data_IF_274182689572
#
_entry.id   IF_274182689572
#
_cell.length_a   1.000
_cell.length_b   1.000
_cell.length_c   1.000
_cell.angle_alpha   90.00
_cell.angle_beta   90.00
_cell.angle_gamma   90.00
#
_symmetry.space_group_name_H-M   'P 1'
#
loop_
_entity.id
_entity.type
_entity.pdbx_description
1 polymer ?
#
# COMPACT_ATOMS: atom_id res chain seq x y z
N UNK A 1 -16.66 -15.46 9.06
CA UNK A 1 -16.60 -15.17 7.41
C UNK A 1 -16.87 -16.91 7.06
N UNK A 2 -17.50 -17.26 6.59
CA UNK A 2 -18.37 -18.20 5.96
C UNK A 2 -18.40 -18.51 3.84
N UNK A 3 -17.59 -19.36 3.25
CA UNK A 3 -17.84 -19.34 2.11
C UNK A 3 -19.41 -19.81 1.78
N UNK A 4 -19.72 -19.60 0.71
CA UNK A 4 -21.10 -20.00 0.45
C UNK A 4 -21.01 -20.00 -1.15
N UNK A 5 -22.06 -21.03 -1.56
CA UNK A 5 -22.03 -21.32 -3.05
C UNK A 5 -22.96 -20.63 -3.83
N UNK A 6 -23.10 -19.47 -3.79
CA UNK A 6 -24.13 -18.70 -4.21
C UNK A 6 -23.96 -17.57 -5.22
N UNK A 7 -23.80 -18.48 -6.18
CA UNK A 7 -23.22 -17.13 -7.32
C UNK A 7 -21.88 -16.16 -7.31
N UNK A 8 -22.47 -14.82 -7.11
CA UNK A 8 -21.24 -14.17 -7.16
C UNK A 8 -20.52 -13.14 -5.35
N UNK A 9 -21.72 -13.91 -4.81
CA UNK A 9 -21.69 -13.69 -3.47
C UNK A 9 -21.02 -15.01 -2.56
N UNK A 10 -19.89 -14.92 -2.50
CA UNK A 10 -18.91 -16.26 -2.24
C UNK A 10 -18.66 -16.10 -0.02
N UNK A 11 -18.71 -14.61 -0.15
CA UNK A 11 -18.79 -14.73 1.35
C UNK A 11 -19.78 -14.01 2.26
N UNK A 12 -20.14 -14.38 3.01
CA UNK A 12 -21.23 -13.94 3.89
C UNK A 12 -21.23 -12.55 3.86
N UNK A 13 -20.21 -11.68 4.21
CA UNK A 13 -19.92 -10.28 4.19
C UNK A 13 -18.80 -9.72 3.68
N UNK A 14 -18.66 -8.86 2.96
CA UNK A 14 -17.10 -8.29 2.30
C UNK A 14 -16.50 -7.26 3.37
N UNK A 15 -14.76 -8.13 3.42
CA UNK A 15 -14.04 -7.65 4.73
C UNK A 15 -13.55 -6.14 4.32
N UNK A 16 -14.10 -5.23 5.26
CA UNK A 16 -14.06 -4.07 4.98
C UNK A 16 -12.93 -3.13 5.34
N UNK A 17 -11.44 -3.90 4.88
CA UNK A 17 -10.06 -3.17 4.97
C UNK A 17 -9.44 -3.99 3.35
N UNK A 18 -9.40 -3.11 2.34
CA UNK A 18 -8.30 -3.49 2.00
C UNK A 18 -6.86 -3.83 1.76
N UNK A 19 -6.22 -3.36 2.84
CA UNK A 19 -5.13 -3.18 2.31
C UNK A 19 -4.52 -3.48 4.05
N UNK A 20 -3.37 -4.64 4.79
CA UNK A 20 -3.18 -4.46 5.41
C UNK A 20 -1.84 -5.66 5.43
N UNK A 21 -1.14 -5.43 6.78
CA UNK A 21 0.25 -6.08 6.62
C UNK A 21 0.24 -7.61 7.59
N UNK A 22 0.37 -8.53 6.81
CA UNK A 22 0.55 -9.94 7.56
C UNK A 22 2.35 -9.81 7.54
N UNK A 23 2.25 -11.11 8.99
CA UNK A 23 1.36 -11.37 10.40
C UNK A 23 1.35 -9.57 11.05
N UNK A 24 0.08 -9.91 11.62
CA UNK A 24 -0.36 -8.69 12.33
C UNK A 24 0.18 -9.10 13.51
N UNK A 25 0.71 -10.15 14.52
CA UNK A 25 0.83 -10.30 15.42
C UNK A 25 2.49 -11.20 15.86
N UNK A 26 3.22 -10.55 16.62
CA UNK A 26 4.59 -10.91 17.05
C UNK A 26 4.49 -10.79 18.53
N UNK A 27 5.53 -11.54 18.89
CA UNK A 27 6.72 -11.42 20.59
C UNK A 27 6.94 -10.60 20.44
N UNK A 28 7.10 -9.35 21.31
CA UNK A 28 8.28 -8.42 21.21
C UNK A 28 9.23 -8.97 21.82
N UNK A 29 10.52 -8.11 21.07
CA UNK A 29 12.01 -9.22 21.67
C UNK A 29 13.29 -8.10 22.04
N UNK A 30 13.41 -7.85 22.87
CA UNK A 30 14.46 -6.99 22.92
C UNK A 30 15.41 -6.48 22.02
N UNK A 31 15.51 -4.81 21.69
CA UNK A 31 16.15 -4.11 20.94
C UNK A 31 17.74 -4.23 20.66
N UNK A 32 18.42 -4.85 22.02
CA UNK A 32 19.67 -5.69 21.46
C UNK A 32 19.79 -6.25 20.20
N UNK A 33 18.83 -7.10 20.01
CA UNK A 33 18.92 -8.31 18.96
C UNK A 33 19.29 -7.49 17.57
N UNK A 34 18.29 -5.82 17.36
CA UNK A 34 18.98 -5.67 16.25
C UNK A 34 20.28 -5.71 14.98
N UNK A 35 21.18 -5.60 15.82
CA UNK A 35 22.53 -6.14 14.97
C UNK A 35 22.41 -7.25 14.63
N UNK A 36 21.92 -8.12 15.49
CA UNK A 36 22.30 -9.59 14.84
C UNK A 36 20.98 -9.80 13.45
N UNK A 37 19.79 -9.32 13.85
CA UNK A 37 18.48 -9.20 13.12
C UNK A 37 19.14 -8.75 11.71
N UNK A 38 19.77 -7.68 11.89
CA UNK A 38 19.90 -6.51 10.58
C UNK A 38 21.02 -7.35 9.79
N UNK A 39 21.80 -7.74 10.72
CA UNK A 39 23.22 -8.04 10.36
C UNK A 39 23.08 -9.58 9.67
N UNK A 40 22.12 -10.45 10.00
CA UNK A 40 22.00 -11.93 8.98
C UNK A 40 20.62 -11.64 8.37
N UNK A 41 20.25 -10.25 8.35
CA UNK A 41 19.33 -10.20 7.28
C UNK A 41 19.03 -10.32 5.51
N UNK A 42 20.45 -10.65 4.94
CA UNK A 42 20.88 -10.95 3.68
C UNK A 42 20.59 -12.65 3.58
N UNK A 43 20.94 -13.46 4.43
CA UNK A 43 20.30 -15.10 4.43
C UNK A 43 19.07 -15.35 3.40
N UNK A 44 19.26 -16.28 2.81
CA UNK A 44 18.12 -16.29 1.93
C UNK A 44 16.92 -15.51 1.34
N UNK A 45 17.61 -14.14 1.30
CA UNK A 45 16.92 -12.94 0.86
C UNK A 45 17.74 -12.51 -0.68
N UNK A 46 16.48 -12.85 -1.56
CA UNK A 46 16.77 -13.09 -3.18
C UNK A 46 15.86 -11.39 -3.88
N UNK A 47 15.71 -10.79 -2.97
CA UNK A 47 15.01 -9.66 -3.61
C UNK A 47 14.83 -8.48 -2.54
N UNK A 48 15.16 -7.12 -2.53
CA UNK A 48 14.67 -6.26 -1.55
C UNK A 48 14.16 -4.86 -2.26
N UNK A 49 13.39 -4.65 -1.08
CA UNK A 49 12.20 -3.34 -1.26
C UNK A 49 12.97 -2.01 -0.05
N UNK A 50 13.32 -0.81 -0.31
CA UNK A 50 13.31 0.14 0.47
C UNK A 50 11.64 0.57 1.00
N UNK A 51 11.46 1.27 2.29
CA UNK A 51 10.82 2.16 2.12
C UNK A 51 11.04 3.83 2.70
N UNK A 52 10.62 4.71 2.43
CA UNK A 52 11.17 5.85 3.55
C UNK A 52 9.77 6.72 3.69
N UNK A 53 9.66 6.96 4.65
CA UNK A 53 8.79 7.70 5.36
C UNK A 53 9.15 9.17 5.68
N UNK A 54 8.44 10.47 4.84
CA UNK A 54 8.43 11.13 4.89
C UNK A 54 6.91 12.51 5.72
N UNK A 55 7.00 12.16 6.98
CA UNK A 55 6.21 12.28 7.88
C UNK A 55 5.32 14.12 8.08
N UNK A 56 5.05 14.56 6.64
CA UNK A 56 5.14 16.31 6.87
C UNK A 56 4.17 16.16 5.35
N UNK A 57 2.99 16.87 5.64
CA UNK A 57 1.87 17.45 5.65
C UNK A 57 1.69 18.96 5.14
N UNK A 58 1.76 19.84 4.07
CA UNK A 58 1.36 21.28 4.41
C UNK A 58 -0.19 21.12 4.44
N UNK A 59 -1.35 20.16 4.08
CA UNK A 59 -2.47 20.07 4.07
C UNK A 59 -2.67 18.53 4.71
N UNK A 60 -3.42 19.12 5.94
CA UNK A 60 -4.57 17.48 6.01
C UNK A 60 -5.98 17.13 5.56
N UNK A 61 -5.70 16.37 4.70
CA UNK A 61 -6.61 15.53 4.33
C UNK A 61 -7.96 14.53 5.22
N UNK A 62 -8.88 15.24 5.34
CA UNK A 62 -9.77 14.57 6.35
C UNK A 62 -9.99 13.46 6.21
N UNK A 63 -10.12 12.28 5.29
CA UNK A 63 -10.24 11.12 5.20
C UNK A 63 -8.37 9.92 5.58
N UNK A 64 -7.36 10.52 5.24
CA UNK A 64 -6.33 10.12 5.45
C UNK A 64 -6.00 9.02 6.71
N UNK A 65 -5.62 8.31 6.14
CA UNK A 65 -5.21 7.23 7.60
C UNK A 65 -4.07 6.88 7.91
N UNK A 66 -2.78 7.81 7.47
CA UNK A 66 -1.78 7.35 7.77
C UNK A 66 -0.81 8.65 8.54
N UNK A 67 -0.06 7.97 9.45
CA UNK A 67 0.52 8.81 10.49
C UNK A 67 1.19 10.04 9.44
N UNK A 68 0.86 11.01 9.94
CA UNK A 68 1.31 12.54 9.43
C UNK A 68 1.07 13.51 10.05
N UNK A 69 1.79 14.71 9.87
CA UNK A 69 1.82 15.95 10.71
C UNK A 69 1.65 17.51 9.72
N UNK A 70 1.50 18.31 10.80
CA UNK A 70 1.48 19.48 9.69
C UNK A 70 2.57 20.14 9.58
N UNK A 71 3.03 20.33 8.51
CA UNK A 71 4.18 21.08 8.10
C UNK A 71 4.07 22.37 8.35
N UNK A 72 4.82 23.18 9.34
CA UNK A 72 4.87 24.15 9.80
C UNK A 72 6.26 24.97 10.30
N UNK A 73 7.59 24.28 9.50
CA UNK A 73 8.90 24.63 9.56
C UNK A 73 9.56 23.71 8.82
N UNK A 74 10.84 24.85 8.04
CA UNK A 74 11.85 23.85 7.42
C UNK A 74 13.18 23.84 8.14
N UNK A 75 12.68 24.19 9.30
CA UNK A 75 14.16 23.37 9.52
C UNK A 75 13.72 22.15 10.50
N UNK A 76 13.01 22.13 10.87
CA UNK A 76 12.53 20.40 11.48
C UNK A 76 12.48 19.18 9.99
N UNK A 77 12.33 19.73 8.76
CA UNK A 77 12.07 19.25 7.69
C UNK A 77 13.79 18.58 7.79
N UNK A 78 14.69 19.85 8.04
CA UNK A 78 16.04 19.99 7.53
C UNK A 78 16.70 18.78 8.67
N UNK A 79 16.34 18.70 9.93
CA UNK A 79 16.74 17.75 10.94
C UNK A 79 16.56 16.48 10.72
N UNK A 80 15.13 16.33 10.41
CA UNK A 80 14.55 15.31 9.79
C UNK A 80 15.22 14.72 9.25
N UNK A 81 15.72 15.37 7.48
CA UNK A 81 16.17 14.91 6.54
C UNK A 81 17.61 14.16 7.10
N UNK A 82 18.44 15.12 7.50
CA UNK A 82 19.64 14.56 8.71
C UNK A 82 19.56 13.22 9.30
N UNK A 83 18.49 13.11 10.23
CA UNK A 83 18.34 11.89 11.05
C UNK A 83 17.95 10.68 9.61
N UNK A 84 17.65 11.17 8.80
CA UNK A 84 17.12 10.32 8.33
C UNK A 84 18.47 9.26 6.67
N UNK A 85 19.27 10.10 6.82
CA UNK A 85 20.04 9.96 6.35
C UNK A 85 21.38 9.01 7.45
N UNK A 86 21.28 9.77 8.62
CA UNK A 86 22.21 8.61 9.73
C UNK A 86 21.41 7.72 9.89
N UNK A 87 20.31 7.47 9.91
CA UNK A 87 19.51 6.16 9.44
C UNK A 87 19.99 5.02 8.65
N UNK A 88 20.24 5.35 7.76
CA UNK A 88 20.71 4.94 6.68
C UNK A 88 22.59 4.61 6.91
N UNK A 89 23.09 5.43 7.06
CA UNK A 89 24.49 5.49 7.57
C UNK A 89 24.75 4.07 8.98
N UNK A 90 24.15 4.38 9.86
CA UNK A 90 23.49 3.67 10.77
C UNK A 90 23.52 2.08 10.52
N UNK A 91 22.39 2.14 9.56
CA UNK A 91 21.94 0.39 9.39
C UNK A 91 22.86 -0.44 8.19
N UNK A 92 23.41 0.87 7.45
CA UNK A 92 24.83 0.59 5.85
C UNK A 92 26.12 -0.84 7.20
N UNK A 93 26.25 0.03 8.40
CA UNK A 93 27.46 -0.97 8.99
C UNK A 93 26.92 -1.26 9.54
N UNK A 94 25.79 -2.01 9.99
CA UNK A 94 25.50 -3.22 10.48
C UNK A 94 24.93 -4.68 8.83
N UNK A 95 24.47 -3.88 8.04
CA UNK A 95 23.75 -4.74 7.09
C UNK A 95 24.96 -4.66 6.07
N UNK A 96 25.58 -5.45 4.83
CA UNK A 96 25.62 -5.25 3.46
C UNK A 96 24.56 -4.92 2.48
N UNK A 97 24.20 -4.18 2.35
CA UNK A 97 22.95 -3.70 1.48
C UNK A 97 23.67 -3.50 -0.60
N UNK A 98 24.78 -3.92 -0.15
CA UNK A 98 25.50 -4.04 -1.48
C UNK A 98 25.69 -5.50 -2.37
N UNK A 99 24.75 -6.56 -1.21
CA UNK A 99 25.14 -7.79 -1.64
C UNK A 99 23.52 -8.86 -2.27
N UNK A 100 23.01 -7.66 -1.94
CA UNK A 100 21.09 -8.06 -2.42
C UNK A 100 21.20 -6.65 -3.35
N UNK A 101 20.36 -6.99 -4.90
CA UNK A 101 19.97 -5.89 -5.52
C UNK A 101 18.85 -5.17 -4.65
N UNK A 102 18.59 -4.30 -4.73
CA UNK A 102 17.36 -3.02 -4.45
C UNK A 102 16.68 -3.20 -5.54
N UNK A 103 15.04 -4.17 -5.69
CA UNK A 103 14.63 -3.52 -6.71
C UNK A 103 13.52 -2.67 -6.72
N UNK A 104 12.83 -1.92 -5.69
CA UNK A 104 11.96 -1.03 -5.27
C UNK A 104 12.51 -0.11 -4.32
N UNK A 105 12.10 0.98 -4.55
CA UNK A 105 11.97 2.50 -3.19
C UNK A 105 10.72 2.77 -3.45
N UNK A 106 10.53 3.19 -2.40
CA UNK A 106 9.00 4.04 -2.25
C UNK A 106 9.27 4.81 -1.05
N UNK A 107 9.01 6.47 -1.89
CA UNK A 107 8.66 7.65 -0.56
C UNK A 107 7.38 7.31 -0.19
N UNK A 108 6.92 7.56 1.14
CA UNK A 108 5.43 7.67 1.11
C UNK A 108 5.18 8.38 2.57
N UNK A 109 4.12 8.37 3.02
CA UNK A 109 3.77 8.90 4.14
C UNK A 109 2.62 10.15 4.47
N UNK A 110 3.50 11.41 4.80
CA UNK A 110 2.35 12.38 4.93
C UNK A 110 2.73 12.91 3.23
N UNK A 111 3.72 13.84 2.59
CA UNK A 111 4.20 14.39 1.55
C UNK A 111 5.66 14.38 0.98
N UNK A 112 5.94 13.25 0.76
CA UNK A 112 7.78 13.48 0.12
C UNK A 112 7.94 14.85 -0.75
N UNK A 113 7.02 15.07 -1.63
CA UNK A 113 7.02 15.88 -2.21
C UNK A 113 7.10 17.75 -1.58
N UNK A 114 6.95 17.85 -0.49
CA UNK A 114 7.56 19.01 0.23
C UNK A 114 8.91 18.91 0.94
N UNK A 115 9.87 17.93 0.41
CA UNK A 115 11.46 18.20 0.41
C UNK A 115 11.52 19.20 -0.18
N UNK A 116 12.95 20.16 0.25
CA UNK A 116 13.54 21.03 -1.08
C UNK A 116 14.14 19.90 -2.45
N UNK A 117 14.14 20.44 -3.23
CA UNK A 117 15.31 19.77 -4.36
C UNK A 117 16.28 19.31 -3.39
N UNK A 118 17.06 20.29 -2.71
CA UNK A 118 18.36 20.24 -2.16
C UNK A 118 17.85 18.45 -1.47
N UNK A 119 17.29 18.68 0.00
CA UNK A 119 16.51 17.22 0.58
C UNK A 119 16.76 16.61 -0.46
N UNK A 120 15.93 16.12 -1.52
CA UNK A 120 15.93 15.51 -2.48
C UNK A 120 16.99 14.84 -3.05
N UNK A 121 17.56 15.40 -3.25
CA UNK A 121 19.35 15.40 -3.68
C UNK A 121 20.07 14.84 -2.78
N UNK A 122 20.15 15.37 -1.58
CA UNK A 122 21.03 14.78 -0.37
C UNK A 122 20.49 13.06 -0.12
N UNK A 123 19.21 12.94 0.15
CA UNK A 123 18.66 11.37 0.25
C UNK A 123 19.58 10.71 -1.21
N UNK A 124 18.69 11.25 -2.05
CA UNK A 124 19.17 10.40 -3.63
C UNK A 124 20.64 9.90 -3.37
N UNK A 125 21.43 11.28 -3.19
CA UNK A 125 23.24 10.88 -2.83
C UNK A 125 23.14 9.46 -1.79
N UNK A 126 22.56 9.65 -0.33
CA UNK A 126 22.69 8.59 0.33
C UNK A 126 22.16 7.59 0.13
N UNK A 127 21.10 7.03 -0.91
CA UNK A 127 20.75 6.22 -1.79
C UNK A 127 21.55 5.49 -2.52
N UNK A 128 22.24 6.51 -3.05
CA UNK A 128 23.42 5.31 -4.55
C UNK A 128 24.75 5.28 -3.79
N UNK A 129 25.10 5.93 -2.68
CA UNK A 129 26.29 5.85 -1.82
C UNK A 129 26.54 4.29 -1.26
N UNK A 130 25.21 3.97 -0.63
CA UNK A 130 25.00 2.61 0.58
C UNK A 130 23.40 1.78 0.03
N UNK A 131 23.50 2.20 -1.21
CA UNK A 131 22.30 0.52 -1.53
C UNK A 131 22.96 0.46 -3.05
N UNK A 132 23.01 -1.46 -3.50
CA UNK A 132 23.02 -1.55 -4.55
C UNK A 132 21.44 -1.50 -5.45
N UNK A 133 21.74 -0.83 -6.16
CA UNK A 133 20.23 -0.25 -6.86
C UNK A 133 20.11 -1.25 -8.46
N UNK A 134 19.10 -2.24 -8.29
CA UNK A 134 18.61 -3.24 -9.79
C UNK A 134 18.59 -2.23 -10.75
N UNK A 135 19.38 -2.55 -11.93
CA UNK A 135 18.96 -1.33 -13.72
C UNK A 135 17.34 -1.30 -13.70
N UNK A 136 16.67 -1.75 -13.14
CA UNK A 136 15.27 -2.11 -13.72
C UNK A 136 14.45 -1.79 -12.03
N UNK A 137 15.65 -0.84 -10.93
CA UNK A 137 14.74 -0.53 -9.77
C UNK A 137 13.64 0.57 -9.96
N UNK A 138 12.45 0.12 -9.42
CA UNK A 138 11.24 1.07 -9.45
C UNK A 138 11.30 1.72 -8.44
N UNK A 139 11.34 3.34 -8.46
CA UNK A 139 11.50 4.58 -7.62
C UNK A 139 9.94 4.89 -7.75
N UNK A 140 9.06 4.68 -6.37
CA UNK A 140 8.01 5.21 -6.39
C UNK A 140 7.94 6.56 -5.62
N UNK A 141 6.96 7.51 -5.79
CA UNK A 141 7.97 8.69 -4.94
C UNK A 141 6.16 9.85 -4.97
N UNK A 142 5.40 9.78 -3.69
CA UNK A 142 4.24 10.32 -3.20
C UNK A 142 4.79 11.81 -3.93
N UNK A 143 3.36 12.33 -4.00
CA UNK A 143 3.53 13.98 -4.90
C UNK A 143 2.06 14.65 -4.27
N UNK A 144 2.16 15.81 -3.45
CA UNK A 144 1.32 16.61 -3.68
C UNK A 144 1.39 17.77 -4.86
N UNK A 145 -0.02 17.42 -5.54
CA UNK A 145 0.10 18.13 -6.99
C UNK A 145 0.22 20.21 -5.89
N UNK A 146 0.02 20.50 -5.58
CA UNK A 146 0.68 22.08 -5.11
C UNK A 146 1.51 22.15 -5.07
N UNK A 147 2.22 21.37 -4.69
CA UNK A 147 3.98 21.39 -4.21
C UNK A 147 4.54 21.32 -5.78
N UNK A 148 4.40 21.04 -6.47
CA UNK A 148 4.90 20.54 -7.77
C UNK A 148 5.49 21.78 -8.33
N UNK A 149 6.73 21.60 -8.78
CA UNK A 149 7.59 22.94 -9.64
C UNK A 149 8.75 22.05 -10.67
N UNK A 150 8.38 22.84 -11.81
CA UNK A 150 9.83 22.40 -12.60
C UNK A 150 11.68 21.77 -11.64
N UNK A 151 12.14 22.83 -10.97
CA UNK A 151 13.07 21.99 -9.95
C UNK A 151 12.58 21.08 -9.37
N UNK A 152 11.61 20.67 -8.60
CA UNK A 152 11.32 19.39 -7.92
C UNK A 152 11.23 18.35 -8.82
N UNK A 153 10.73 18.28 -10.23
CA UNK A 153 10.66 17.27 -11.00
C UNK A 153 12.35 16.80 -11.59
N UNK A 154 12.83 18.05 -11.39
CA UNK A 154 14.23 17.82 -12.05
C UNK A 154 14.95 17.30 -10.64
N UNK A 155 14.96 17.24 -9.91
CA UNK A 155 15.45 17.03 -8.27
C UNK A 155 15.28 15.32 -8.34
N UNK A 156 13.81 15.05 -8.56
CA UNK A 156 13.12 13.50 -8.56
C UNK A 156 14.34 12.94 -9.24
N UNK A 157 14.38 13.37 -11.00
CA UNK A 157 14.91 12.92 -12.05
C UNK A 157 16.72 12.48 -11.36
N UNK A 158 17.22 13.42 -10.71
CA UNK A 158 18.73 13.49 -10.14
C UNK A 158 18.88 12.36 -8.50
N UNK A 159 17.80 12.12 -8.19
CA UNK A 159 17.50 11.46 -7.01
C UNK A 159 17.09 9.99 -7.84
N UNK A 160 16.55 9.78 -9.00
CA UNK A 160 16.25 8.86 -9.79
C UNK A 160 14.91 7.91 -9.53
N UNK A 161 14.00 8.60 -9.28
CA UNK A 161 12.77 8.77 -9.34
C UNK A 161 12.01 7.99 -10.69
N UNK A 162 11.39 7.06 -10.53
CA UNK A 162 10.75 6.32 -12.06
C UNK A 162 9.59 6.25 -11.93
N UNK A 163 8.79 6.36 -10.67
CA UNK A 163 7.24 6.34 -10.76
C UNK A 163 6.75 7.36 -10.06
N UNK A 164 7.13 8.40 -10.50
CA UNK A 164 5.94 9.28 -9.73
C UNK A 164 4.79 9.13 -9.33
N UNK A 165 4.07 9.54 -7.94
CA UNK A 165 2.17 9.52 -7.98
C UNK A 165 1.75 10.26 -7.08
N UNK A 166 0.89 11.05 -7.43
CA UNK A 166 -0.02 11.69 -6.49
C UNK A 166 -1.52 11.45 -6.29
N UNK A 167 -2.55 11.65 -4.81
CA UNK A 167 -3.36 11.65 -4.41
C UNK A 167 -3.80 12.59 -5.25
N UNK A 168 -4.88 12.13 -6.51
CA UNK A 168 -5.97 12.72 -6.72
C UNK A 168 -7.17 13.07 -6.14
N UNK A 169 -8.14 11.39 -6.01
CA UNK A 169 -8.46 11.14 -5.33
C UNK A 169 -10.31 11.17 -5.72
N UNK A 170 -10.81 12.19 -6.24
CA UNK A 170 -12.00 12.56 -6.99
C UNK A 170 -11.67 14.10 -7.51
N UNK A 171 -13.02 14.45 -8.49
CA UNK A 171 -12.92 15.34 -9.35
C UNK A 171 -14.30 15.74 -9.15
N UNK A 172 -15.09 15.22 -8.28
CA UNK A 172 -16.13 15.85 -7.62
C UNK A 172 -15.90 16.91 -6.96
N UNK A 173 -16.35 17.93 -7.08
CA UNK A 173 -16.12 19.68 -5.94
C UNK A 173 -16.65 19.35 -4.59
N UNK A 174 -17.43 18.75 -4.11
CA UNK A 174 -18.39 18.42 -3.02
C UNK A 174 -17.58 17.84 -2.15
N UNK A 175 -17.25 16.45 -2.40
CA UNK A 175 -16.10 15.48 -1.98
C UNK A 175 -14.71 16.17 -1.51
N UNK A 176 -14.47 16.91 -2.75
CA UNK A 176 -12.74 17.46 -2.88
C UNK A 176 -12.66 18.45 -1.68
N UNK A 177 -13.67 18.95 -1.43
CA UNK A 177 -13.96 20.35 -0.14
C UNK A 177 -14.13 19.59 1.16
N UNK A 178 -15.05 18.28 1.29
CA UNK A 178 -15.01 17.46 2.00
C UNK A 178 -13.74 16.92 2.44
N UNK A 179 -12.84 16.48 1.59
CA UNK A 179 -11.77 15.82 2.22
C UNK A 179 -10.60 16.79 2.52
N UNK A 180 -10.87 17.50 1.83
CA UNK A 180 -9.88 19.06 2.01
C UNK A 180 -8.70 18.58 1.07
N UNK A 181 -9.45 18.95 -0.02
CA UNK A 181 -8.31 18.53 -0.87
C UNK A 181 -8.20 20.16 -1.49
N UNK A 182 -6.96 20.80 -1.80
CA UNK A 182 -7.23 22.48 -2.18
C UNK A 182 -6.33 22.40 -3.39
N UNK A 183 -6.08 21.33 -4.20
CA UNK A 183 -5.46 21.57 -5.33
C UNK A 183 -6.49 21.74 -6.63
N UNK A 184 -6.54 22.79 -7.39
CA UNK A 184 -7.48 23.08 -8.38
C UNK A 184 -7.03 22.15 -9.63
N UNK A 185 -8.29 22.35 -10.52
CA UNK A 185 -8.34 21.56 -11.94
C UNK A 185 -6.83 22.26 -12.78
N UNK A 186 -6.65 23.23 -12.76
CA UNK A 186 -5.84 23.72 -13.75
C UNK A 186 -4.04 23.10 -12.82
N UNK A 187 -4.09 22.71 -11.61
CA UNK A 187 -2.96 22.54 -10.94
C UNK A 187 -2.86 20.76 -11.10
N UNK A 188 -4.11 20.41 -11.56
CA UNK A 188 -3.99 18.79 -11.38
C UNK A 188 -3.65 18.48 -12.99
N UNK A 189 -4.03 18.94 -14.02
CA UNK A 189 -3.68 19.28 -15.37
C UNK A 189 -2.41 19.43 -15.80
N UNK A 190 -1.95 20.29 -15.01
CA UNK A 190 -0.48 21.24 -14.57
C UNK A 190 0.60 19.94 -14.34
N UNK A 191 0.15 19.46 -13.34
CA UNK A 191 0.79 18.06 -12.43
C UNK A 191 0.92 17.13 -13.42
N UNK A 192 -0.67 16.34 -13.93
CA UNK A 192 0.04 15.13 -15.16
C UNK A 192 0.69 15.45 -16.09
N UNK A 193 0.48 16.75 -16.90
CA UNK A 193 1.06 17.32 -17.95
C UNK A 193 2.48 17.67 -17.74
N UNK A 194 3.34 17.72 -16.49
CA UNK A 194 4.18 18.27 -16.72
C UNK A 194 5.15 16.49 -15.66
N UNK A 195 4.32 15.64 -15.32
CA UNK A 195 4.74 14.01 -15.14
C UNK A 195 4.95 13.75 -16.11
N UNK A 196 3.99 13.51 -17.32
CA UNK A 196 3.73 12.77 -18.16
C UNK A 196 4.72 13.20 -19.36
N UNK A 197 5.47 14.42 -19.76
CA UNK A 197 6.40 14.95 -20.10
C UNK A 197 8.22 14.13 -19.36
N UNK A 198 8.07 13.83 -18.28
CA UNK A 198 9.07 13.70 -17.85
C UNK A 198 9.40 12.13 -17.27
N UNK A 199 8.42 11.57 -17.23
CA UNK A 199 8.43 10.40 -16.50
C UNK A 199 7.64 8.85 -17.56
N UNK A 200 8.40 8.35 -17.81
CA UNK A 200 7.12 6.77 -18.57
C UNK A 200 6.48 6.29 -18.11
N UNK A 201 6.07 6.09 -16.56
CA UNK A 201 4.86 5.56 -15.44
C UNK A 201 5.03 6.85 -14.50
N UNK A 202 3.42 7.38 -14.82
CA UNK A 202 2.90 8.18 -13.52
C UNK A 202 1.72 7.74 -13.06
N UNK A 203 1.42 7.69 -11.95
CA UNK A 203 0.56 7.02 -11.55
C UNK A 203 -0.64 7.80 -10.50
N UNK A 204 -1.37 7.90 -10.80
CA UNK A 204 -2.40 8.57 -9.37
C UNK A 204 -3.86 7.93 -8.68
N UNK A 205 -4.25 8.17 -7.87
CA UNK A 205 -4.78 7.74 -6.71
C UNK A 205 -5.99 7.88 -6.68
N UNK A 206 -7.58 7.19 -7.00
CA UNK A 206 -8.98 7.73 -7.42
C UNK A 206 -9.55 6.79 -6.20
N UNK A 207 -10.64 7.33 -5.62
CA UNK A 207 -11.29 7.07 -4.26
C UNK A 207 -13.05 6.77 -5.12
N UNK A 208 -13.05 5.72 -4.35
CA UNK A 208 -14.46 5.22 -5.03
C UNK A 208 -15.58 4.70 -3.46
N UNK A 209 -16.81 4.50 -3.75
CA UNK A 209 -17.88 4.01 -2.40
C UNK A 209 -17.75 4.83 -1.48
N UNK A 210 -17.44 6.58 -1.56
CA UNK A 210 -18.00 7.36 -0.73
C UNK A 210 -19.70 7.86 -0.72
N UNK A 211 -19.59 8.16 0.77
CA UNK A 211 -21.12 8.00 1.04
C UNK A 211 -22.42 8.61 0.28
N UNK A 212 -23.12 8.35 -0.09
CA UNK A 212 -23.87 9.23 -1.46
C UNK A 212 -23.63 9.02 -2.83
N UNK A 213 -22.66 8.24 -3.00
CA UNK A 213 -21.69 8.24 -4.55
C UNK A 213 -22.39 7.75 -5.50
N UNK A 214 -23.00 7.82 -6.53
CA UNK A 214 -23.58 6.97 -7.19
C UNK A 214 -22.66 6.78 -8.47
N UNK A 215 -22.88 5.29 -9.30
CA UNK A 215 -22.07 5.14 -10.65
C UNK A 215 -22.02 5.80 -11.68
N UNK A 216 -22.70 7.39 -11.94
CA UNK A 216 -22.81 7.91 -12.97
C UNK A 216 -21.54 8.79 -12.20
N UNK A 217 -21.07 9.31 -11.10
CA UNK A 217 -20.34 10.23 -10.38
C UNK A 217 -19.09 9.63 -10.74
N UNK A 218 -18.97 8.19 -10.08
CA UNK A 218 -18.23 7.49 -10.48
C UNK A 218 -17.04 7.07 -12.19
N UNK A 219 -18.26 7.04 -12.78
CA UNK A 219 -17.61 7.15 -14.52
C UNK A 219 -17.47 8.32 -14.52
N UNK A 220 -17.65 9.41 -14.30
CA UNK A 220 -17.21 10.88 -14.31
C UNK A 220 -15.66 10.77 -13.95
N UNK A 221 -15.83 10.56 -12.91
CA UNK A 221 -14.30 10.48 -12.16
C UNK A 221 -13.48 9.70 -12.62
N UNK A 222 -13.39 8.55 -13.47
CA UNK A 222 -12.75 8.13 -14.31
C UNK A 222 -12.31 8.45 -15.68
N UNK A 223 -13.49 8.70 -16.29
CA UNK A 223 -13.33 9.37 -17.45
C UNK A 223 -12.36 10.48 -17.91
N UNK A 224 -12.61 11.80 -16.19
CA UNK A 224 -11.59 12.23 -16.28
C UNK A 224 -10.31 12.03 -15.85
N UNK A 225 -10.18 10.87 -15.16
CA UNK A 225 -9.00 10.54 -14.72
C UNK A 225 -8.03 10.05 -16.10
N UNK A 226 -8.89 9.02 -16.88
CA UNK A 226 -8.06 8.22 -17.82
C UNK A 226 -8.00 9.60 -18.84
N UNK A 227 -8.74 10.88 -18.89
CA UNK A 227 -8.53 11.79 -19.96
C UNK A 227 -6.72 12.77 -19.57
N UNK A 228 -6.32 12.62 -18.06
CA UNK A 228 -4.88 12.92 -17.63
C UNK A 228 -3.89 12.02 -18.62
N UNK A 229 -4.37 10.94 -19.47
CA UNK A 229 -2.98 10.69 -20.18
C UNK A 229 -2.18 9.62 -19.18
N UNK A 230 -2.24 9.19 -18.10
CA UNK A 230 -1.56 8.65 -17.50
C UNK A 230 -1.16 7.16 -17.52
N UNK A 231 -0.30 6.72 -17.48
CA UNK A 231 -0.09 5.05 -17.34
C UNK A 231 -1.10 4.31 -16.64
N UNK A 232 -1.14 4.64 -15.20
CA UNK A 232 -1.45 3.79 -13.94
C UNK A 232 -2.63 4.48 -13.31
N UNK A 233 -3.61 4.11 -12.81
CA UNK A 233 -4.42 4.96 -12.12
C UNK A 233 -4.67 3.24 -10.78
N UNK A 234 -4.20 3.97 -9.56
CA UNK A 234 -4.84 3.42 -8.50
C UNK A 234 -6.53 3.53 -8.15
N UNK A 235 -7.20 2.95 -7.83
CA UNK A 235 -8.96 2.96 -7.78
C UNK A 235 -8.78 2.14 -6.15
N UNK A 236 -9.02 3.15 -5.09
CA UNK A 236 -9.14 2.44 -3.82
C UNK A 236 -10.51 2.66 -3.18
N UNK A 237 -11.50 1.35 -2.81
CA UNK A 237 -12.49 2.03 -1.72
C UNK A 237 -12.08 2.79 -0.50
N UNK A 238 -13.00 3.69 -0.36
CA UNK A 238 -12.93 4.18 0.64
C UNK A 238 -13.15 3.37 2.15
N UNK A 239 -12.45 3.81 3.06
CA UNK A 239 -12.03 2.59 4.43
C UNK A 239 -12.95 3.88 5.23
N UNK A 240 -13.84 4.07 6.18
CA UNK A 240 -14.34 4.41 7.31
C UNK A 240 -13.33 4.25 8.41
N UNK A 241 -12.40 5.41 8.55
CA UNK A 241 -11.18 4.95 9.88
C UNK A 241 -11.79 5.67 11.13
N UNK A 242 -11.56 5.29 12.31
CA UNK A 242 -11.94 6.22 13.16
C UNK A 242 -11.40 7.65 13.43
N UNK A 243 -10.13 7.41 13.03
CA UNK A 243 -9.45 9.28 13.05
C UNK A 243 -10.36 9.88 12.00
N UNK A 244 -11.38 9.94 11.29
CA UNK A 244 -11.47 10.49 10.27
C UNK A 244 -12.70 11.29 10.65
N UNK A 245 -13.06 11.45 12.16
CA UNK A 245 -14.17 12.19 12.87
C UNK A 245 -14.44 13.30 12.65
N UNK A 246 -14.00 14.29 12.00
CA UNK A 246 -14.07 15.34 11.12
C UNK A 246 -15.21 15.17 10.04
N UNK A 247 -14.94 13.75 9.13
CA UNK A 247 -15.02 13.67 8.11
C UNK A 247 -16.63 13.12 8.33
N UNK A 248 -16.70 12.09 9.47
CA UNK A 248 -18.09 11.30 9.95
C UNK A 248 -18.95 12.24 10.28
N UNK A 249 -18.59 13.03 11.06
CA UNK A 249 -19.22 14.84 11.32
C UNK A 249 -19.95 15.54 10.23
N UNK A 250 -19.51 15.84 9.07
CA UNK A 250 -19.36 16.28 7.99
C UNK A 250 -20.09 15.71 7.09
N UNK A 251 -20.33 14.23 7.00
CA UNK A 251 -20.89 13.79 6.47
C UNK A 251 -22.36 12.80 6.92
N UNK A 252 -22.52 12.84 8.04
CA UNK A 252 -24.04 13.15 9.07
C UNK A 252 -24.82 14.16 8.80
N UNK A 253 -24.00 15.35 9.03
CA UNK A 253 -24.36 16.65 9.14
C UNK A 253 -24.76 16.73 7.89
N UNK A 254 -24.92 16.48 6.74
CA UNK A 254 -25.35 16.29 5.17
C UNK A 254 -26.31 15.27 4.95
N UNK A 255 -26.60 14.39 5.79
CA UNK A 255 -27.66 12.81 5.22
C UNK A 255 -27.17 12.20 4.71
N UNK A 256 -26.04 12.15 4.31
CA UNK A 256 -25.54 11.41 3.39
C UNK A 256 -25.81 9.59 3.39
N UNK A 257 -26.27 8.69 2.80
CA UNK A 257 -26.08 7.66 3.20
C UNK A 257 -24.50 7.22 3.42
N UNK A 258 -24.68 6.22 4.32
CA UNK A 258 -23.66 5.18 4.06
C UNK A 258 -23.57 4.06 2.78
N UNK A 259 -22.59 3.73 2.17
CA UNK A 259 -22.31 2.97 1.40
C UNK A 259 -22.30 1.17 1.97
N UNK A 260 -23.14 0.57 1.47
CA UNK A 260 -22.94 -0.67 1.72
C UNK A 260 -21.89 -1.51 1.14
N UNK A 261 -21.52 -2.46 1.83
CA UNK A 261 -20.66 -3.51 1.11
C UNK A 261 -21.30 -4.11 -0.13
N UNK A 262 -22.40 -4.45 -0.53
CA UNK A 262 -22.87 -4.90 -1.56
C UNK A 262 -22.70 -4.02 -2.35
N UNK A 263 -23.07 -2.65 -2.30
CA UNK A 263 -22.68 -1.28 -3.10
C UNK A 263 -21.42 -1.54 -4.31
N UNK A 264 -20.20 -1.28 -2.91
CA UNK A 264 -18.73 -1.22 -2.64
C UNK A 264 -18.46 -2.32 -3.97
N UNK A 265 -18.84 -3.47 -4.00
CA UNK A 265 -18.78 -5.06 -4.75
C UNK A 265 -19.15 -4.39 -6.04
N UNK A 266 -20.36 -3.70 -6.49
CA UNK A 266 -20.95 -3.50 -7.76
C UNK A 266 -20.04 -2.89 -8.46
N UNK A 267 -19.73 -1.44 -7.24
CA UNK A 267 -19.01 -0.76 -7.61
C UNK A 267 -17.48 -1.16 -8.46
N UNK A 268 -16.88 -2.03 -8.07
CA UNK A 268 -15.44 -2.34 -7.91
C UNK A 268 -16.20 -3.41 -9.72
N UNK A 269 -16.81 -4.39 -9.66
CA UNK A 269 -17.00 -4.97 -10.83
C UNK A 269 -17.12 -3.81 -12.26
N UNK A 270 -18.29 -2.72 -11.77
CA UNK A 270 -18.40 -1.93 -13.00
C UNK A 270 -17.09 -1.03 -13.12
N UNK A 271 -16.09 -0.57 -12.06
CA UNK A 271 -14.84 -0.07 -12.26
C UNK A 271 -13.74 -1.35 -13.02
N UNK A 272 -13.84 -2.24 -13.15
CA UNK A 272 -13.21 -3.36 -13.90
C UNK A 272 -13.88 -3.24 -15.32
N UNK A 273 -14.91 -3.43 -15.47
CA UNK A 273 -15.71 -3.26 -16.83
C UNK A 273 -15.25 -2.63 -17.79
N UNK A 274 -15.45 -1.04 -16.86
CA UNK A 274 -15.02 0.46 -17.57
C UNK A 274 -13.44 0.37 -17.74
N UNK A 275 -13.08 0.24 -16.83
CA UNK A 275 -11.53 0.34 -17.36
C UNK A 275 -10.83 -0.66 -18.05
N UNK A 276 -11.35 -1.90 -18.26
CA UNK A 276 -11.00 -2.81 -19.25
C UNK A 276 -11.63 -2.33 -20.62
N UNK A 277 -12.62 -2.05 -20.46
CA UNK A 277 -13.16 -1.04 -22.15
C UNK A 277 -12.40 -0.45 -22.54
N UNK A 278 -11.67 0.53 -21.45
CA UNK A 278 -10.87 1.86 -21.89
C UNK A 278 -9.11 1.70 -22.35
N UNK A 279 -8.83 0.05 -22.30
CA UNK A 279 -7.78 -0.54 -22.58
C UNK A 279 -6.63 -0.48 -21.39
N UNK A 280 -7.39 -0.80 -20.17
CA UNK A 280 -6.48 -0.54 -18.76
C UNK A 280 -7.38 -2.19 -18.46
N UNK A 281 -5.82 -2.79 -17.81
CA UNK A 281 -6.01 -3.85 -17.23
C UNK A 281 -5.49 -3.75 -15.39
N UNK A 282 -6.36 -4.45 -14.67
CA UNK A 282 -5.73 -4.63 -13.47
C UNK A 282 -4.19 -5.87 -13.04
N UNK A 283 -3.38 -4.74 -12.49
CA UNK A 283 -2.04 -5.64 -11.98
C UNK A 283 -2.02 -6.22 -10.97
N UNK A 284 -3.19 -5.51 -9.81
CA UNK A 284 -3.02 -6.17 -8.31
C UNK A 284 -4.61 -6.04 -8.19
N UNK A 285 -4.23 -5.94 -6.90
CA UNK A 285 -5.64 -5.61 -6.08
C UNK A 285 -6.78 -4.64 -6.35
N UNK A 286 -5.47 -3.41 -6.76
CA UNK A 286 -6.75 -2.19 -6.91
C UNK A 286 -5.84 -1.49 -8.20
N UNK A 287 -4.44 -1.43 -8.72
CA UNK A 287 -3.95 -0.88 -9.66
C UNK A 287 -4.48 -1.33 -10.60
N UNK A 288 -4.49 0.00 -11.53
CA UNK A 288 -4.64 -0.18 -13.28
C UNK A 288 -3.91 0.10 -14.07
N UNK A 289 -3.43 -0.29 -15.12
CA UNK A 289 -2.65 -0.17 -15.90
C UNK A 289 -2.41 -0.01 -17.17
N UNK A 290 -2.21 0.86 -18.21
CA UNK A 290 -3.15 0.80 -19.57
C UNK A 290 -1.97 0.20 -20.22
N UNK A 291 -2.79 -0.78 -21.02
CA UNK A 291 -2.22 -2.11 -22.27
C UNK A 291 -2.06 -2.13 -23.41
N UNK A 292 -1.25 -2.45 -24.72
CA UNK A 292 -2.10 -2.38 -25.70
C UNK A 292 -3.06 -3.26 -25.94
N UNK A 293 -3.27 -4.18 -25.53
CA UNK A 293 -4.52 -5.43 -25.90
C UNK A 293 -4.98 -5.65 -24.19
N UNK A 294 -5.91 -5.11 -24.29
CA UNK A 294 -6.84 -6.04 -23.09
C UNK A 294 -7.09 -7.58 -23.51
N UNK A 295 -7.19 -8.73 -22.86
CA UNK A 295 -7.03 -9.90 -22.45
C UNK A 295 -8.34 -10.36 -21.62
N UNK A 296 -8.26 -11.84 -21.21
CA UNK A 296 -9.14 -12.28 -20.28
C UNK A 296 -8.43 -12.85 -19.15
N UNK A 297 -7.48 -12.50 -19.04
CA UNK A 297 -6.39 -13.06 -17.89
C UNK A 297 -6.78 -11.83 -16.74
N UNK A 298 -6.94 -12.39 -15.37
CA UNK A 298 -7.42 -11.86 -13.74
C UNK A 298 -6.81 -10.16 -13.98
N UNK A 299 -5.17 -10.61 -13.89
CA UNK A 299 -4.21 -9.63 -13.69
C UNK A 299 -3.06 -9.65 -14.65
N UNK A 300 -2.62 -8.24 -15.04
CA UNK A 300 -1.28 -7.94 -16.16
C UNK A 300 -0.37 -8.38 -15.45
N UNK A 301 0.81 -8.95 -16.16
CA UNK A 301 2.23 -9.47 -15.61
C UNK A 301 3.15 -8.12 -16.15
N UNK A 302 2.70 -7.61 -17.11
CA UNK A 302 3.34 -7.01 -18.20
C UNK A 302 3.78 -5.65 -17.13
N UNK A 303 3.15 -5.15 -15.67
CA UNK A 303 4.07 -3.88 -15.30
C UNK A 303 3.39 -4.57 -13.44
N UNK A 304 4.06 -4.43 -13.06
CA UNK A 304 4.33 -5.37 -11.52
C UNK A 304 4.16 -3.57 -11.11
N UNK A 305 3.95 -3.64 -9.60
CA UNK A 305 4.04 -2.62 -8.73
C UNK A 305 5.09 -3.38 -7.75
N UNK A 306 6.46 -3.43 -7.80
CA UNK A 306 7.09 -3.91 -7.37
C UNK A 306 7.75 -3.96 -5.57
N UNK A 307 6.98 -2.77 -5.36
CA UNK A 307 7.07 -2.37 -3.57
C UNK A 307 6.26 -3.35 -3.05
N UNK A 308 4.51 -3.11 -3.44
CA UNK A 308 3.83 -4.94 -2.54
C UNK A 308 4.31 -6.33 -3.12
N UNK A 309 4.82 -6.66 -3.60
CA UNK A 309 5.56 -7.05 -4.24
C UNK A 309 6.72 -8.36 -2.97
N UNK A 310 7.28 -7.18 -2.42
CA UNK A 310 8.07 -7.30 -1.09
C UNK A 310 7.11 -7.42 -0.09
N UNK A 311 6.07 -6.29 0.27
CA UNK A 311 4.86 -6.17 1.06
C UNK A 311 4.39 -7.53 1.38
N UNK A 312 4.04 -8.19 0.51
CA UNK A 312 2.94 -9.21 0.53
C UNK A 312 3.99 -10.28 -0.56
N UNK A 313 5.26 -10.28 -0.66
CA UNK A 313 6.00 -11.52 -1.18
C UNK A 313 6.06 -12.71 -0.50
N UNK A 314 7.19 -13.49 -0.95
CA UNK A 314 8.15 -14.65 -0.68
C UNK A 314 9.08 -14.59 0.36
N UNK A 315 8.75 -15.41 1.11
CA UNK A 315 10.10 -15.51 1.95
C UNK A 315 11.50 -15.00 2.18
N UNK A 316 11.48 -15.18 1.10
CA UNK A 316 12.96 -14.63 0.32
C UNK A 316 13.27 -13.26 -0.01
N UNK A 317 11.75 -12.89 0.22
CA UNK A 317 12.01 -11.00 -0.31
C UNK A 317 11.77 -10.22 1.35
N UNK A 318 12.80 -9.61 1.71
CA UNK A 318 12.95 -8.33 2.40
C UNK A 318 12.21 -6.98 2.06
N UNK A 319 11.75 -6.32 3.23
CA UNK A 319 11.24 -4.77 3.53
C UNK A 319 12.38 -4.04 4.03
N UNK A 320 12.75 -2.96 3.58
CA UNK A 320 13.36 -2.23 4.76
C UNK A 320 13.21 -0.73 5.17
N UNK A 321 12.37 -0.59 5.98
CA UNK A 321 11.82 0.86 6.44
C UNK A 321 13.01 1.73 7.05
N UNK A 322 12.84 3.01 6.44
CA UNK A 322 13.54 4.20 7.25
C UNK A 322 12.40 5.36 7.89
N UNK A 323 12.88 6.14 8.28
CA UNK A 323 12.19 7.20 9.11
C UNK A 323 10.95 6.78 10.57
N UNK A 324 10.20 8.20 10.12
CA UNK A 324 9.17 8.23 11.69
C UNK A 324 8.27 6.50 10.83
N UNK A 325 7.89 6.18 11.92
CA UNK A 325 6.83 4.79 12.13
C UNK A 325 7.05 3.86 10.70
N UNK A 326 8.05 3.93 10.13
CA UNK A 326 8.52 3.08 8.91
C UNK A 326 8.60 1.68 9.57
N UNK A 327 7.61 0.68 8.54
CA UNK A 327 8.19 -0.87 8.85
C UNK A 327 8.91 -1.24 8.40
N UNK A 328 9.69 -2.44 8.39
CA UNK A 328 10.80 -3.10 7.93
C UNK A 328 10.22 -5.01 8.37
N UNK A 329 10.19 -5.49 7.22
CA UNK A 329 9.48 -7.13 7.40
C UNK A 329 11.02 -7.94 6.66
N UNK A 330 11.26 -8.54 7.70
CA UNK A 330 12.78 -9.33 7.56
C UNK A 330 13.07 -10.69 8.38
N UNK A 331 12.24 -11.25 7.58
CA UNK A 331 12.20 -12.94 7.69
C UNK A 331 10.69 -12.92 8.76
N UNK A 332 11.44 -13.64 9.88
CA UNK A 332 10.67 -14.20 11.01
C UNK A 332 10.00 -12.60 12.08
N UNK A 333 10.72 -11.36 11.39
CA UNK A 333 10.94 -9.61 12.07
C UNK A 333 10.04 -9.18 11.95
N UNK A 334 9.60 -8.27 12.46
CA UNK A 334 9.02 -7.03 12.22
C UNK A 334 9.38 -5.89 12.97
N UNK A 335 10.07 -5.03 12.66
CA UNK A 335 10.79 -3.90 13.10
C UNK A 335 9.86 -2.60 12.83
N UNK A 336 9.39 -1.71 13.93
CA UNK A 336 8.82 -0.55 13.72
C UNK A 336 9.35 0.60 14.69
N UNK A 337 9.61 1.56 13.86
CA UNK A 337 10.59 2.69 14.02
C UNK A 337 9.52 3.30 14.84
N UNK A 338 9.92 4.42 15.81
CA UNK A 338 9.23 5.44 16.57
C UNK A 338 8.41 6.21 15.74
N UNK A 339 6.75 6.45 16.47
CA UNK A 339 6.07 7.04 15.95
C UNK A 339 5.96 8.72 16.27
N UNK A 340 7.26 9.09 17.34
CA UNK A 340 6.99 10.79 17.44
C UNK A 340 8.58 11.42 16.98
N UNK A 341 8.19 11.79 15.79
CA UNK A 341 9.44 12.78 15.26
C UNK A 341 10.65 13.24 16.17
N UNK A 342 10.04 14.05 16.97
CA UNK A 342 11.35 14.45 17.93
C UNK A 342 11.73 13.31 18.43
N UNK A 343 11.40 12.23 18.78
CA UNK A 343 12.39 11.17 19.35
C UNK A 343 12.95 10.55 18.48
N UNK A 344 12.51 10.52 17.32
CA UNK A 344 13.40 9.68 16.18
C UNK A 344 14.67 10.92 15.75
N UNK A 345 14.43 12.46 15.73
CA UNK A 345 15.17 13.47 15.47
C UNK A 345 16.19 12.79 16.25
N UNK A 346 16.40 12.97 18.00
CA UNK A 346 16.98 13.31 18.91
C UNK A 346 17.74 11.76 19.09
N UNK A 347 16.93 10.41 18.87
CA UNK A 347 17.85 9.71 18.73
C UNK A 347 18.78 8.98 17.87
N UNK A 348 18.17 9.41 16.29
CA UNK A 348 19.09 9.26 15.02
C UNK A 348 20.45 10.53 15.87
N UNK A 349 20.47 11.62 16.01
CA UNK A 349 21.63 12.61 16.68
C UNK A 349 22.81 11.71 17.40
N UNK A 350 21.98 10.77 18.50
CA UNK A 350 22.92 9.89 19.36
C UNK A 350 23.17 8.44 18.81
N UNK A 351 22.83 8.45 17.65
CA UNK A 351 23.43 7.27 16.91
C UNK A 351 22.40 5.63 17.20
N UNK A 352 21.61 6.03 18.33
CA UNK A 352 20.47 5.26 18.42
C UNK A 352 19.35 5.28 17.51
N UNK A 353 18.34 3.68 16.81
CA UNK A 353 17.37 3.90 16.27
C UNK A 353 16.15 4.00 17.08
N UNK A 354 15.64 4.65 17.21
CA UNK A 354 14.61 3.95 18.21
C UNK A 354 13.23 3.53 17.81
N UNK A 355 13.25 1.88 17.88
CA UNK A 355 12.54 0.98 17.28
C UNK A 355 11.74 -0.20 17.99
N UNK A 356 11.15 -0.90 17.88
CA UNK A 356 9.97 -1.91 18.43
C UNK A 356 10.26 -3.19 17.23
N UNK A 357 10.69 -4.37 17.90
CA UNK A 357 10.89 -5.79 17.15
C UNK A 357 9.88 -6.62 17.36
N UNK A 358 9.15 -7.00 16.93
CA UNK A 358 8.80 -8.01 16.90
C UNK A 358 8.76 -9.70 16.07
N UNK A 359 8.82 -10.29 16.91
CA UNK A 359 9.19 -11.65 16.30
C UNK A 359 8.03 -12.44 15.90
N UNK A 360 7.25 -13.09 14.66
CA UNK A 360 6.83 -14.14 14.69
C UNK A 360 7.18 -15.13 14.51
N UNK A 361 6.55 -16.65 14.14
CA UNK A 361 6.56 -18.10 13.59
C UNK A 361 6.92 -17.88 12.16
N UNK A 362 8.22 -19.31 12.07
CA UNK A 362 8.85 -18.99 10.70
C UNK A 362 7.75 -19.21 9.88
N UNK A 363 6.61 -20.29 10.06
CA UNK A 363 5.83 -20.84 9.33
C UNK A 363 4.45 -19.50 8.76
N UNK A 364 4.51 -18.68 9.51
CA UNK A 364 3.83 -17.51 8.99
C UNK A 364 4.45 -16.63 8.05
N UNK A 365 5.61 -16.67 7.78
CA UNK A 365 6.25 -15.88 7.04
C UNK A 365 6.04 -16.84 5.52
N UNK A 366 5.86 -18.28 5.76
CA UNK A 366 6.19 -19.34 4.65
C UNK A 366 4.81 -19.27 4.21
N UNK A 367 3.94 -18.82 5.00
CA UNK A 367 2.46 -19.02 4.22
C UNK A 367 2.12 -17.20 3.83
N UNK A 368 3.01 -16.33 3.95
CA UNK A 368 2.63 -14.98 3.54
C UNK A 368 2.03 -15.12 2.13
N UNK A 369 2.87 -15.65 0.91
CA UNK A 369 2.30 -15.47 -0.26
C UNK A 369 1.03 -15.91 -0.46
N UNK A 370 0.93 -17.23 0.03
CA UNK A 370 -0.81 -17.82 0.11
C UNK A 370 -1.69 -16.98 -0.09
N UNK A 371 -1.54 -16.34 1.59
CA UNK A 371 -1.85 -15.63 2.49
C UNK A 371 -2.98 -14.02 1.77
N UNK A 372 -0.99 -13.64 1.39
CA UNK A 372 -1.58 -12.40 0.94
C UNK A 372 -1.33 -11.80 -0.30
N UNK A 373 -0.38 -12.72 -1.45
CA UNK A 373 0.44 -12.26 -2.37
C UNK A 373 -0.87 -12.84 -3.43
N UNK A 374 -0.80 -14.00 -3.24
CA UNK A 374 -2.04 -14.86 -4.33
C UNK A 374 -3.26 -13.96 -4.55
N UNK A 375 -3.87 -13.36 -3.56
CA UNK A 375 -5.01 -12.59 -4.06
C UNK A 375 -4.75 -11.64 -4.31
N UNK A 376 -3.69 -10.89 -3.76
CA UNK A 376 -3.43 -9.38 -4.33
C UNK A 376 -2.57 -9.32 -5.47
N UNK A 377 -2.05 -10.41 -6.50
CA UNK A 377 -1.27 -10.12 -7.44
C UNK A 377 -1.56 -11.59 -8.06
N UNK A 378 -2.87 -12.17 -8.20
CA UNK A 378 -3.54 -12.85 -8.56
C UNK A 378 -2.71 -14.27 -9.27
N UNK A 379 -1.77 -14.59 -8.95
CA UNK A 379 -0.71 -15.81 -9.07
C UNK A 379 0.46 -15.73 -7.59
N UNK A 380 0.55 -17.13 -7.71
CA UNK A 380 1.95 -17.44 -6.43
C UNK A 380 2.15 -18.60 -7.27
N UNK A 381 3.63 -18.91 -7.27
CA UNK A 381 4.99 -20.19 -7.62
C UNK A 381 4.38 -20.93 -6.59
N UNK A 382 4.50 -22.56 -7.03
CA UNK A 382 4.61 -23.29 -5.99
C UNK A 382 6.03 -23.71 -5.31
N UNK A 383 6.73 -23.41 -6.59
CA UNK A 383 8.23 -24.07 -6.11
C UNK A 383 8.95 -23.41 -5.07
N UNK A 384 7.98 -21.89 -5.02
CA UNK A 384 8.69 -20.66 -3.81
C UNK A 384 7.89 -20.75 -2.81
N UNK A 385 6.68 -21.79 -2.31
CA UNK A 385 6.39 -22.27 -1.13
C UNK A 385 6.56 -23.45 -0.42
N UNK A 386 6.85 -23.49 0.50
CA UNK A 386 7.26 -25.27 1.46
C UNK A 386 5.53 -26.16 1.66
N UNK A 387 5.18 -26.32 0.63
CA UNK A 387 3.74 -27.08 0.46
C UNK A 387 3.78 -27.88 1.50
N UNK A 388 4.85 -28.47 1.75
CA UNK A 388 5.03 -29.42 3.01
C UNK A 388 5.04 -29.21 4.61
N UNK A 389 5.25 -28.30 4.81
CA UNK A 389 5.24 -27.54 6.20
C UNK A 389 3.83 -26.69 6.48
N UNK A 390 3.21 -26.40 4.95
CA UNK A 390 1.88 -25.58 5.21
C UNK A 390 1.32 -26.49 5.94
N UNK A 391 0.59 -26.05 6.79
CA UNK A 391 -0.72 -26.62 8.15
C UNK A 391 -1.73 -26.54 6.85
N UNK A 392 -2.51 -28.34 7.88
CA UNK A 392 -3.11 -28.68 6.81
C UNK A 392 -4.73 -28.07 6.78
N UNK A 393 -4.59 -27.03 7.77
CA UNK A 393 -5.62 -26.08 7.55
C UNK A 393 -5.93 -25.23 6.89
N UNK A 394 -4.96 -24.81 6.01
CA UNK A 394 -4.38 -23.93 5.11
C UNK A 394 -4.93 -24.53 3.79
N UNK A 395 -4.55 -26.11 3.76
CA UNK A 395 -4.33 -26.72 2.45
C UNK A 395 -5.74 -27.19 2.35
N UNK A 396 -6.99 -27.42 3.36
CA UNK A 396 -7.98 -27.83 3.37
C UNK A 396 -8.83 -26.36 2.65
N UNK A 397 -8.27 -24.80 3.13
CA UNK A 397 -9.09 -23.80 3.07
C UNK A 397 -8.58 -23.34 1.33
N UNK A 398 -7.32 -23.84 1.05
CA UNK A 398 -7.28 -23.33 -0.72
C UNK A 398 -7.73 -24.71 -1.46
N UNK A 399 -7.87 -25.54 -0.94
CA UNK A 399 -8.94 -26.64 -1.94
C UNK A 399 -10.52 -26.18 -1.41
N UNK A 400 -11.00 -25.38 -0.81
CA UNK A 400 -12.18 -25.26 -0.52
C UNK A 400 -12.17 -23.73 -1.26
N UNK A 401 -11.26 -23.03 -1.72
CA UNK A 401 -11.28 -21.63 -2.60
C UNK A 401 -11.23 -22.15 -3.88
N UNK A 402 -10.87 -23.42 -4.08
CA UNK A 402 -10.93 -24.20 -5.69
C UNK A 402 -12.16 -24.39 -6.00
N UNK A 403 -12.65 -25.40 -4.84
CA UNK A 403 -14.26 -25.95 -5.23
C UNK A 403 -15.15 -25.23 -5.02
N UNK A 404 -14.95 -23.74 -4.78
CA UNK A 404 -15.60 -23.07 -5.11
C UNK A 404 -15.34 -21.85 -6.24
N UNK A 405 -14.66 -21.85 -7.27
CA UNK A 405 -14.23 -21.50 -8.52
C UNK A 405 -13.15 -20.17 -8.33
N UNK A 406 -12.77 -19.84 -7.01
CA UNK A 406 -12.31 -18.74 -6.72
C UNK A 406 -10.90 -18.74 -6.71
N UNK A 407 -10.40 -19.54 -6.62
CA UNK A 407 -8.82 -20.09 -7.19
C UNK A 407 -8.74 -21.14 -8.65
N UNK A 408 -7.84 -21.20 -8.74
CA UNK A 408 -7.01 -22.30 -10.06
C UNK A 408 -5.66 -22.83 -10.07
N UNK A 409 -5.49 -23.83 -10.50
CA UNK A 409 -4.44 -24.49 -10.52
C UNK A 409 -3.92 -25.16 -12.00
N UNK A 410 -2.54 -24.69 -12.28
CA UNK A 410 -1.37 -25.87 -12.97
C UNK A 410 -0.35 -26.74 -11.99
N UNK A 411 0.78 -27.15 -13.05
CA UNK A 411 1.51 -27.78 -12.42
C UNK A 411 2.65 -26.89 -11.52
N UNK A 412 2.93 -25.39 -12.08
CA UNK A 412 3.75 -24.18 -11.28
C UNK A 412 2.90 -23.40 -10.46
N UNK A 413 1.77 -23.30 -11.03
CA UNK A 413 0.82 -22.26 -9.78
C UNK A 413 0.15 -22.13 -9.17
N UNK A 414 -0.77 -21.90 -8.83
CA UNK A 414 -1.93 -21.41 -8.42
C UNK A 414 -2.45 -19.86 -9.01
N UNK A 415 -3.21 -19.71 -9.06
CA UNK A 415 -3.80 -18.50 -10.01
C UNK A 415 -5.88 -18.33 -9.54
N UNK A 416 -5.68 -16.48 -9.13
CA UNK A 416 -7.24 -16.41 -8.85
C UNK A 416 -7.53 -16.28 -9.67
N UNK A 417 -9.15 -16.72 -10.09
CA UNK A 417 -9.91 -16.36 -10.51
C UNK A 417 -10.43 -14.97 -11.03
N UNK A 418 -10.98 -14.80 -11.99
CA UNK A 418 -11.94 -13.52 -12.00
C UNK A 418 -12.71 -12.98 -10.96
N UNK A 419 -13.65 -13.71 -10.39
CA UNK A 419 -14.68 -14.05 -9.25
C UNK A 419 -13.69 -13.93 -7.78
N UNK A 420 -12.37 -14.36 -7.87
CA UNK A 420 -11.57 -14.12 -7.01
C UNK A 420 -11.23 -13.49 -6.44
N UNK A 421 -10.35 -12.90 -7.77
CA UNK A 421 -9.80 -11.30 -7.55
C UNK A 421 -10.96 -10.18 -7.14
N UNK A 422 -12.69 -10.16 -7.48
CA UNK A 422 -13.92 -9.63 -6.40
C UNK A 422 -13.45 -8.89 -5.24
N UNK A 423 -12.81 -11.02 -4.58
CA UNK A 423 -13.20 -10.95 -3.38
C UNK A 423 -11.37 -10.92 -2.67
N UNK A 424 -10.49 -10.29 -3.07
CA UNK A 424 -9.41 -10.91 -2.86
C UNK A 424 -9.01 -10.42 -1.29
N UNK A 425 -9.65 -9.43 -0.29
CA UNK A 425 -9.93 -8.87 0.68
C UNK A 425 -10.07 -10.17 1.59
N UNK A 426 -11.32 -10.69 1.09
CA UNK A 426 -12.16 -11.57 1.69
C UNK A 426 -11.20 -12.99 2.04
N UNK A 427 -10.90 -13.11 0.99
CA UNK A 427 -9.57 -14.52 0.42
C UNK A 427 -8.19 -14.08 1.60
N UNK A 428 -7.86 -13.24 1.49
CA UNK A 428 -6.71 -12.63 2.67
C UNK A 428 -6.87 -13.26 3.76
N UNK A 429 -7.83 -12.36 4.35
CA UNK A 429 -8.46 -12.52 5.53
C UNK A 429 -8.96 -14.46 5.72
N UNK A 430 -9.89 -14.73 5.17
CA UNK A 430 -10.05 -15.85 5.06
C UNK A 430 -9.26 -17.27 5.11
N UNK A 431 -8.13 -16.70 4.37
CA UNK A 431 -7.32 -18.03 4.43
C UNK A 431 -6.06 -17.86 5.54
N UNK A 432 -6.06 -16.49 6.71
CA UNK A 432 -5.37 -16.38 7.67
C UNK A 432 -5.62 -17.58 8.33
N UNK A 433 -4.87 -18.03 9.90
CA UNK A 433 -4.49 -18.53 10.76
C UNK A 433 -5.76 -17.76 11.80
N UNK A 434 -6.56 -18.42 12.38
CA UNK A 434 -7.42 -18.09 13.17
C UNK A 434 -6.92 -17.01 14.75
N UNK A 435 -5.90 -17.13 15.30
CA UNK A 435 -4.66 -16.15 16.03
C UNK A 435 -4.84 -14.83 15.17
N UNK A 436 -4.37 -14.91 13.74
CA UNK A 436 -4.56 -14.03 12.79
C UNK A 436 -5.90 -12.82 12.50
N UNK A 437 -6.79 -14.05 12.27
CA UNK A 437 -7.82 -13.20 12.14
C UNK A 437 -8.61 -12.53 13.54
N UNK A 438 -8.62 -13.42 14.63
CA UNK A 438 -8.91 -12.61 15.44
C UNK A 438 -8.14 -11.60 15.87
N UNK A 439 -7.27 -11.15 15.46
CA UNK A 439 -6.24 -10.16 15.63
C UNK A 439 -6.83 -8.67 14.70
N UNK A 440 -6.68 -9.26 13.50
CA UNK A 440 -7.59 -8.33 12.56
C UNK A 440 -8.90 -7.43 13.23
N UNK A 441 -9.81 -8.96 13.73
CA UNK A 441 -11.05 -8.71 13.87
C UNK A 441 -11.15 -7.35 14.65
N UNK A 442 -10.03 -7.71 16.07
CA UNK A 442 -9.69 -6.70 17.14
C UNK A 442 -9.37 -5.00 16.41
N UNK A 443 -8.14 -5.26 15.31
CA UNK A 443 -8.01 -3.77 14.93
C UNK A 443 -8.90 -2.86 14.35
N UNK A 444 -10.11 -3.95 13.25
CA UNK A 444 -11.01 -3.11 12.67
C UNK A 444 -12.15 -2.89 13.71
N UNK A 445 -12.45 -3.71 14.70
CA UNK A 445 -13.40 -3.30 15.90
C UNK A 445 -12.84 -2.23 16.70
N UNK A 446 -11.75 -1.62 16.50
CA UNK A 446 -10.86 -0.33 17.36
C UNK A 446 -10.54 1.05 16.58
N UNK A 447 -10.67 0.27 15.17
CA UNK A 447 -10.18 1.71 14.09
C UNK A 447 -11.16 1.87 12.63
N UNK A 448 -11.70 0.61 12.74
CA UNK A 448 -13.03 1.59 12.30
C UNK A 448 -14.57 1.48 12.66
N UNK A 449 -15.13 2.60 12.80
CA UNK A 449 -16.02 2.93 13.48
C UNK A 449 -16.49 4.19 12.94
N UNK A 450 -18.07 4.43 12.72
CA UNK A 450 -18.58 5.72 12.35
C UNK A 450 -19.05 6.47 13.33
N UNK A 451 -19.38 5.91 14.46
CA UNK A 451 -19.97 7.19 15.59
C UNK A 451 -19.19 5.98 17.11
N UNK A 452 -18.22 5.79 16.93
CA UNK A 452 -17.62 4.97 18.46
C UNK A 452 -18.59 3.78 18.30
N UNK A 453 -18.77 3.00 17.23
CA UNK A 453 -19.29 1.86 16.85
C UNK A 453 -19.45 1.45 15.95
N UNK A 454 -18.62 0.15 16.06
CA UNK A 454 -17.84 -1.24 14.73
C UNK A 454 -18.86 -1.03 13.89
N UNK A 455 -18.32 -0.39 12.90
CA UNK A 455 -19.45 -0.52 11.73
C UNK A 455 -19.72 -1.66 10.85
N UNK A 456 -18.62 -2.38 11.18
CA UNK A 456 -18.52 -4.10 10.65
C UNK A 456 -20.43 -4.85 11.07
N UNK A 457 -21.04 -4.14 12.01
CA UNK A 457 -21.82 -4.92 13.10
C UNK A 457 -22.53 -5.40 11.74
N UNK A 458 -23.33 -4.26 10.71
CA UNK A 458 -24.58 -4.92 10.17
C UNK A 458 -24.21 -4.38 8.43
N UNK A 459 -23.77 -2.85 8.30
CA UNK A 459 -23.20 -2.44 7.40
C UNK A 459 -22.22 -3.14 6.32
N UNK A 460 -21.09 -3.35 7.06
CA UNK A 460 -20.34 -4.26 6.80
C UNK A 460 -20.24 -5.47 6.40
N UNK A 461 -21.69 -6.21 7.35
CA UNK A 461 -21.77 -7.78 7.37
C UNK A 461 -22.98 -7.66 5.92
N UNK A 462 -23.41 -6.95 6.39
CA UNK A 462 -25.22 -7.81 5.18
C UNK A 462 -25.04 -6.73 4.02
N UNK A 463 -24.47 -7.64 3.10
CA UNK A 463 -24.74 -7.49 1.34
C UNK A 463 -26.00 -7.85 0.91
#
# INVERSE_FOLDING_TARGET
>A
MNLRDNGLFKFDYQFPVYNFFFPTRGKRVSDENINDILGRSNFRINSRALYFHIPFCETICSFCPFTRGAYKDHDIVDKYVNALIKEIEIKSKINDYFSIPVKSIFFGGGTPSLLSPDNMIKIGEAIKKYFLLSKDCEFSFEIEIKSLSFDKVAAMKEMGVTHPRFGLQTFDSNWRKLFNLTSTYEQINFAADLLNKNFKTVLFDILYGMNGQDEEELIRDLEKAIALGTSNIDIYPIDNVMTQAKLHKAIRDRGLPLTTATRKFSMNMLIDSYMRSKGFMPHNGHGYVRVDEVDQSVVTNKYSFIYYEHVYGYSDHDLHGFGVNAVSSIREHTITNTSSRQNYINSMMNGKIPMTINKHSKILDEMKALIMRLPYHGEVEKSKIDMINIPLSLQEKISQLKSHKLITEDKERFYLTKLGWYWYTNIMFWLMPESEQIAMKHFVAKHLNTEGKFIAKKELIYV
#
